data_IF_291910483108
#
_entry.id   IF_291910483108
#
_cell.length_a   1.000
_cell.length_b   1.000
_cell.length_c   1.000
_cell.angle_alpha   90.00
_cell.angle_beta   90.00
_cell.angle_gamma   90.00
#
_symmetry.space_group_name_H-M   'P 1'
#
loop_
_entity.id
_entity.type
_entity.pdbx_description
1 polymer ?
#
# COMPACT_ATOMS: atom_id res chain seq x y z
N UNK A 1 -20.68 25.16 19.07
CA UNK A 1 -20.47 26.40 18.46
C UNK A 1 -19.31 26.80 18.83
N UNK A 2 -18.17 27.44 17.50
CA UNK A 2 -17.46 28.15 17.77
C UNK A 2 -17.92 29.72 18.21
N UNK A 3 -17.24 29.98 19.14
CA UNK A 3 -17.40 31.25 19.86
C UNK A 3 -16.70 32.45 19.27
N UNK A 4 -17.06 33.59 19.36
CA UNK A 4 -16.05 34.47 18.21
C UNK A 4 -14.44 35.19 19.20
N UNK A 5 -14.45 34.71 20.28
CA UNK A 5 -13.03 35.12 21.07
C UNK A 5 -12.36 33.76 20.84
N UNK A 6 -12.95 32.72 20.36
CA UNK A 6 -12.57 31.28 19.85
C UNK A 6 -11.95 31.29 18.42
N UNK A 7 -12.77 31.82 17.60
CA UNK A 7 -12.54 31.81 16.05
C UNK A 7 -11.25 33.13 16.01
N UNK A 8 -11.52 34.28 17.44
CA UNK A 8 -10.33 34.78 16.94
C UNK A 8 -8.96 34.43 16.50
N UNK A 9 -9.01 34.03 17.98
CA UNK A 9 -7.42 32.74 18.46
C UNK A 9 -7.21 31.97 17.57
N UNK A 10 -8.11 31.58 16.49
CA UNK A 10 -7.67 30.67 15.23
C UNK A 10 -7.15 31.46 14.15
N UNK A 11 -7.40 32.83 14.32
CA UNK A 11 -7.67 33.36 12.60
C UNK A 11 -8.84 33.19 11.95
N UNK A 12 -9.78 32.68 12.21
CA UNK A 12 -10.61 32.63 12.03
C UNK A 12 -11.98 33.92 11.52
N UNK A 13 -11.75 34.33 10.02
CA UNK A 13 -12.93 35.49 10.04
C UNK A 13 -14.60 34.99 9.89
N UNK A 14 -15.26 35.35 10.91
CA UNK A 14 -16.70 35.49 10.58
C UNK A 14 -17.48 36.03 9.13
N UNK A 15 -16.94 36.85 8.99
CA UNK A 15 -17.57 37.60 7.34
C UNK A 15 -17.21 36.59 6.34
N UNK A 16 -15.83 35.89 6.18
CA UNK A 16 -15.24 35.50 5.12
C UNK A 16 -16.37 34.09 5.15
N UNK A 17 -16.18 33.30 5.88
CA UNK A 17 -16.63 32.03 6.06
C UNK A 17 -18.45 31.82 5.97
N UNK A 18 -19.01 32.86 6.80
CA UNK A 18 -20.33 33.22 6.21
C UNK A 18 -20.99 33.74 5.26
N UNK A 19 -20.04 34.33 4.20
CA UNK A 19 -20.13 34.78 2.20
C UNK A 19 -20.12 33.68 1.96
N UNK A 20 -18.91 33.43 2.17
CA UNK A 20 -18.80 31.94 1.11
C UNK A 20 -19.78 30.60 1.88
N UNK A 21 -20.49 30.50 2.79
CA UNK A 21 -21.58 28.97 2.89
C UNK A 21 -22.97 29.83 2.33
N UNK A 22 -23.18 31.08 2.48
CA UNK A 22 -24.43 32.26 1.53
C UNK A 22 -23.92 31.33 -0.11
N UNK A 23 -23.05 32.13 -0.80
CA UNK A 23 -23.13 31.83 -2.06
C UNK A 23 -23.36 29.94 -2.11
N UNK A 24 -22.64 29.47 -1.19
CA UNK A 24 -22.44 27.98 -1.89
C UNK A 24 -24.16 27.73 -1.95
N UNK A 25 -24.76 27.97 -0.54
CA UNK A 25 -26.20 27.63 -0.24
C UNK A 25 -27.06 28.48 -1.51
N UNK A 26 -27.11 29.34 -2.26
CA UNK A 26 -27.83 30.05 -3.09
C UNK A 26 -27.44 29.14 -4.17
N UNK A 27 -26.45 28.67 -4.50
CA UNK A 27 -26.06 27.88 -6.19
C UNK A 27 -26.69 26.34 -5.78
N UNK A 28 -27.76 26.45 -6.90
CA UNK A 28 -28.52 25.17 -6.85
C UNK A 28 -27.94 24.30 -7.27
N UNK A 29 -26.57 23.89 -8.03
CA UNK A 29 -26.13 22.98 -8.66
C UNK A 29 -25.02 22.29 -7.74
N UNK A 30 -24.76 23.08 -6.51
CA UNK A 30 -23.12 22.91 -6.02
C UNK A 30 -23.19 21.66 -5.60
N UNK A 31 -24.33 20.91 -4.78
CA UNK A 31 -24.09 19.32 -5.18
C UNK A 31 -23.71 18.09 -6.23
N UNK A 32 -24.47 18.94 -7.36
CA UNK A 32 -24.10 18.38 -8.79
C UNK A 32 -22.71 18.06 -9.45
N UNK A 33 -22.41 19.41 -9.33
CA UNK A 33 -20.96 20.33 -9.39
C UNK A 33 -19.97 19.21 -8.84
N UNK A 34 -20.02 19.41 -7.51
CA UNK A 34 -19.08 18.44 -6.64
C UNK A 34 -19.27 16.83 -6.64
N UNK A 35 -20.26 16.63 -7.22
CA UNK A 35 -19.98 15.09 -7.71
C UNK A 35 -20.25 15.12 -8.78
N UNK A 36 -20.00 15.99 -9.86
CA UNK A 36 -19.45 15.88 -11.36
C UNK A 36 -17.80 15.86 -11.61
N UNK A 37 -17.63 16.59 -10.33
CA UNK A 37 -16.11 16.94 -10.01
C UNK A 37 -15.28 15.64 -9.68
N UNK A 38 -15.74 14.84 -8.93
CA UNK A 38 -15.18 13.56 -7.94
C UNK A 38 -15.93 12.40 -8.84
N UNK A 39 -16.60 12.36 -9.39
CA UNK A 39 -17.66 11.38 -10.10
C UNK A 39 -16.41 11.08 -11.43
N UNK A 40 -15.30 11.43 -12.01
CA UNK A 40 -14.63 11.12 -13.01
C UNK A 40 -13.84 9.84 -12.37
N UNK A 41 -13.46 8.77 -12.86
CA UNK A 41 -12.51 7.26 -12.68
C UNK A 41 -10.83 8.15 -12.42
N UNK A 42 -10.27 6.94 -11.84
CA UNK A 42 -9.00 7.89 -11.82
C UNK A 42 -8.02 7.85 -13.06
N UNK A 43 -7.71 8.92 -13.63
CA UNK A 43 -7.31 8.60 -14.86
C UNK A 43 -5.66 8.85 -14.75
N UNK A 44 -5.69 6.77 -14.67
CA UNK A 44 -4.47 5.83 -14.33
C UNK A 44 -5.08 4.47 -14.39
N UNK A 45 -3.78 3.39 -14.60
CA UNK A 45 -3.97 1.84 -15.25
C UNK A 45 -4.48 1.71 -13.95
N UNK A 46 -5.10 0.83 -14.13
CA UNK A 46 -5.73 -0.09 -13.02
C UNK A 46 -4.89 -0.72 -11.92
N UNK A 47 -4.55 -0.39 -10.95
CA UNK A 47 -3.58 -0.94 -9.76
C UNK A 47 -3.88 -2.56 -10.35
N UNK A 48 -2.77 -3.43 -10.31
CA UNK A 48 -2.96 -5.06 -10.66
C UNK A 48 -2.31 -5.75 -9.77
N UNK A 49 -1.54 -4.87 -8.99
CA UNK A 49 -0.84 -5.81 -7.71
C UNK A 49 -1.89 -6.04 -6.09
N UNK A 50 -1.91 -7.13 -5.79
CA UNK A 50 -2.69 -7.18 -4.66
C UNK A 50 -2.31 -6.29 -3.12
N UNK A 51 -1.10 -6.01 -3.32
CA UNK A 51 -0.10 -5.84 -1.62
C UNK A 51 -0.49 -4.20 -2.00
N UNK A 52 -0.91 -3.57 -3.30
CA UNK A 52 -1.14 -2.07 -3.47
C UNK A 52 -2.79 -1.73 -3.74
N UNK A 53 -3.62 -2.82 -3.32
CA UNK A 53 -5.29 -3.26 -4.12
C UNK A 53 -5.96 -3.10 -2.46
N UNK A 54 -5.58 -2.90 -1.38
CA UNK A 54 -6.63 -2.57 -0.12
C UNK A 54 -7.61 -1.98 -0.69
N UNK A 55 -7.96 -0.94 -1.40
CA UNK A 55 -9.37 -0.04 -1.83
C UNK A 55 -9.82 -0.69 -2.84
N UNK A 56 -9.06 -1.65 -3.43
CA UNK A 56 -10.02 -1.93 -4.85
C UNK A 56 -11.38 -2.36 -4.35
N UNK A 57 -11.68 -2.21 -3.94
CA UNK A 57 -13.07 -2.83 -2.95
C UNK A 57 -13.23 -3.65 -2.36
N UNK A 58 -13.99 -4.04 -1.40
CA UNK A 58 -14.56 -4.79 -0.47
C UNK A 58 -14.58 -6.47 -0.87
N UNK A 59 -13.74 -7.30 0.02
CA UNK A 59 -14.29 -9.04 0.19
C UNK A 59 -15.54 -9.31 0.19
N UNK A 60 -16.27 -10.21 -0.58
CA UNK A 60 -17.80 -10.82 -0.26
C UNK A 60 -17.64 -11.93 0.92
N UNK A 61 -18.92 -11.77 1.53
CA UNK A 61 -18.57 -12.77 2.99
C UNK A 61 -18.19 -14.15 2.64
N UNK A 62 -18.39 -14.98 1.07
CA UNK A 62 -17.91 -16.04 0.85
C UNK A 62 -16.32 -16.10 1.13
N UNK A 63 -15.76 -15.13 0.72
CA UNK A 63 -14.65 -14.95 0.98
C UNK A 63 -14.00 -14.70 2.29
N UNK A 64 -14.49 -14.04 2.75
CA UNK A 64 -14.17 -13.74 4.29
C UNK A 64 -14.41 -14.52 4.72
N UNK A 65 -15.08 -15.51 4.86
CA UNK A 65 -14.97 -17.39 5.41
C UNK A 65 -13.70 -18.07 4.96
N UNK A 66 -13.60 -17.88 3.68
CA UNK A 66 -12.57 -18.26 3.45
C UNK A 66 -11.13 -18.54 4.01
N UNK A 67 -10.96 -16.76 4.08
CA UNK A 67 -9.48 -15.82 4.67
C UNK A 67 -9.52 -16.71 6.32
N UNK A 68 -11.13 -16.69 6.54
CA UNK A 68 -10.46 -17.04 8.18
C UNK A 68 -10.09 -18.73 8.11
N UNK A 69 -10.76 -19.30 7.22
CA UNK A 69 -9.73 -21.02 6.90
C UNK A 69 -8.75 -21.05 7.12
N UNK A 70 -7.96 -19.94 6.22
CA UNK A 70 -6.57 -19.84 5.65
C UNK A 70 -5.99 -19.36 7.23
N UNK A 71 -6.51 -18.73 7.66
CA UNK A 71 -5.35 -17.47 8.86
C UNK A 71 -5.82 -19.11 10.06
N UNK A 72 -7.00 -20.22 9.74
CA UNK A 72 -7.10 -21.25 11.08
C UNK A 72 -6.28 -22.31 10.71
N UNK A 73 -6.14 -22.56 9.53
CA UNK A 73 -5.30 -23.84 8.84
C UNK A 73 -3.62 -24.17 9.94
N UNK A 74 -2.98 -24.93 10.14
CA UNK A 74 -1.81 -25.15 9.88
C UNK A 74 -1.09 -25.00 9.39
N UNK A 75 0.53 -24.06 9.21
CA UNK A 75 1.28 -24.04 8.38
C UNK A 75 1.88 -24.57 7.26
N UNK A 76 1.84 -25.99 7.19
CA UNK A 76 1.96 -27.03 7.35
C UNK A 76 0.95 -27.60 5.94
N UNK A 77 -0.49 -27.63 6.43
CA UNK A 77 -1.60 -27.30 5.68
C UNK A 77 -1.83 -26.47 4.70
N UNK A 78 -1.12 -24.73 4.67
CA UNK A 78 -1.43 -24.03 3.61
C UNK A 78 -1.07 -24.32 2.30
N UNK A 79 -0.35 -25.36 1.66
CA UNK A 79 0.43 -25.43 0.49
C UNK A 79 -0.90 -26.41 -0.04
N UNK A 80 -1.60 -27.31 0.49
CA UNK A 80 -2.84 -28.31 0.43
C UNK A 80 -4.23 -27.71 0.49
N UNK A 81 -4.42 -26.57 0.37
CA UNK A 81 -5.55 -25.96 0.51
C UNK A 81 -5.81 -25.65 -1.16
N UNK A 82 -7.07 -26.15 -1.81
CA UNK A 82 -7.54 -25.57 -2.83
C UNK A 82 -9.01 -25.07 -2.30
N UNK A 83 -8.61 -23.62 -2.28
CA UNK A 83 -9.74 -22.32 -1.98
C UNK A 83 -10.02 -21.89 -3.57
N UNK A 84 -11.52 -22.25 -3.71
CA UNK A 84 -12.22 -20.98 -5.03
C UNK A 84 -12.52 -20.11 -4.20
N UNK A 85 -11.21 -19.11 -3.99
CA UNK A 85 -11.52 -17.49 -3.89
C UNK A 85 -12.30 -17.06 -5.18
N UNK A 86 -13.29 -16.10 -4.53
CA UNK A 86 -13.90 -15.38 -5.85
C UNK A 86 -12.92 -14.10 -6.41
N UNK A 87 -12.28 -13.55 -5.34
CA UNK A 87 -11.61 -12.23 -5.46
C UNK A 87 -10.60 -12.79 -6.40
N UNK A 88 -9.70 -12.40 -7.12
CA UNK A 88 -8.84 -12.45 -7.96
C UNK A 88 -7.52 -12.06 -7.19
N UNK A 89 -8.01 -11.23 -6.03
CA UNK A 89 -6.75 -10.80 -5.55
C UNK A 89 -5.74 -11.84 -4.63
N UNK A 90 -6.88 -12.90 -3.82
CA UNK A 90 -7.01 -13.51 -2.68
C UNK A 90 -5.62 -14.72 -3.12
N UNK A 91 -5.61 -15.49 -4.36
CA UNK A 91 -5.19 -16.34 -4.72
C UNK A 91 -3.69 -15.84 -4.92
N UNK A 92 -2.79 -14.51 -5.56
CA UNK A 92 -1.95 -14.55 -5.78
C UNK A 92 -1.43 -13.66 -3.83
N UNK A 93 -2.62 -12.59 -3.11
CA UNK A 93 -2.19 -13.14 -1.70
C UNK A 93 -2.22 -14.05 -0.75
N UNK A 94 -2.66 -15.09 -0.96
CA UNK A 94 -2.06 -16.49 -0.30
C UNK A 94 -0.89 -17.01 -0.47
N UNK A 95 -0.45 -17.31 -1.98
CA UNK A 95 1.08 -17.35 -2.36
C UNK A 95 2.07 -16.64 -1.72
N UNK A 96 1.62 -15.35 -1.56
CA UNK A 96 2.76 -14.67 -0.97
C UNK A 96 2.81 -14.51 0.61
N UNK A 97 1.45 -14.81 0.78
CA UNK A 97 1.68 -15.35 2.52
C UNK A 97 2.05 -16.29 2.70
N UNK A 98 2.16 -17.22 1.76
CA UNK A 98 2.85 -18.54 2.49
C UNK A 98 4.40 -18.22 1.63
N UNK A 99 4.76 -17.46 0.96
CA UNK A 99 6.22 -17.49 0.69
C UNK A 99 6.95 -16.23 1.88
N UNK A 100 6.13 -15.60 2.39
CA UNK A 100 7.06 -14.81 3.25
C UNK A 100 7.05 -15.18 4.46
N UNK A 101 5.90 -15.87 4.53
CA UNK A 101 5.67 -16.25 6.60
C UNK A 101 5.72 -17.98 6.46
N UNK A 102 6.21 -18.53 5.63
CA UNK A 102 5.98 -19.99 5.61
C UNK A 102 6.68 -20.75 4.21
N UNK A 103 8.08 -20.33 4.08
CA UNK A 103 9.04 -20.46 2.33
C UNK A 103 9.05 -22.01 2.42
N UNK A 104 9.00 -23.04 3.52
CA UNK A 104 8.97 -24.01 3.48
C UNK A 104 8.00 -24.97 2.99
N UNK A 105 6.92 -24.56 3.47
CA UNK A 105 5.52 -25.14 2.63
C UNK A 105 5.29 -24.49 0.98
N UNK A 106 6.44 -23.65 0.37
CA UNK A 106 6.32 -23.91 -1.08
C UNK A 106 6.95 -25.14 -1.76
N UNK A 107 6.57 -25.71 -2.76
CA UNK A 107 6.95 -26.66 -3.95
C UNK A 107 8.08 -25.72 -4.36
N UNK A 108 9.27 -26.63 -5.20
CA UNK A 108 10.01 -25.99 -5.99
C UNK A 108 9.71 -24.94 -6.79
N UNK A 109 8.54 -25.35 -7.65
CA UNK A 109 8.35 -24.01 -8.49
C UNK A 109 7.60 -22.81 -8.26
N UNK A 110 6.77 -23.35 -7.08
CA UNK A 110 6.87 -21.98 -6.14
C UNK A 110 7.66 -21.27 -5.77
N UNK A 111 8.54 -21.80 -5.23
CA UNK A 111 10.04 -20.92 -5.03
C UNK A 111 10.91 -20.19 -5.63
N UNK A 112 10.90 -20.95 -6.99
CA UNK A 112 11.43 -20.31 -8.25
C UNK A 112 10.75 -18.95 -8.62
N UNK A 113 9.45 -19.60 -8.56
CA UNK A 113 8.59 -17.88 -8.83
C UNK A 113 8.41 -17.03 -8.17
N UNK A 114 8.51 -17.19 -6.79
CA UNK A 114 8.62 -16.13 -5.80
C UNK A 114 10.31 -15.96 -5.78
N UNK A 115 11.03 -16.91 -5.84
CA UNK A 115 12.35 -15.58 -5.87
C UNK A 115 12.51 -14.36 -7.49
N UNK A 116 11.96 -15.08 -8.44
CA UNK A 116 11.18 -14.45 -9.89
C UNK A 116 10.79 -13.13 -9.04
N UNK A 117 9.97 -13.26 -8.60
CA UNK A 117 9.01 -12.39 -8.51
C UNK A 117 10.01 -11.25 -7.18
N UNK A 118 10.67 -11.79 -6.33
CA UNK A 118 11.58 -10.79 -5.33
C UNK A 118 12.37 -10.33 -5.90
N UNK A 119 13.59 -10.74 -6.84
CA UNK A 119 14.34 -10.41 -7.76
C UNK A 119 13.84 -9.49 -8.69
N UNK A 120 13.05 -9.35 -9.16
CA UNK A 120 12.00 -8.21 -10.05
C UNK A 120 11.81 -7.17 -9.00
N UNK A 121 11.25 -7.26 -8.28
CA UNK A 121 11.03 -6.34 -7.01
C UNK A 121 11.93 -5.27 -6.64
N UNK A 122 13.19 -6.43 -6.08
CA UNK A 122 14.33 -5.89 -5.80
C UNK A 122 15.21 -4.71 -6.87
N UNK A 123 15.07 -5.26 -7.68
CA UNK A 123 15.85 -4.87 -9.04
C UNK A 123 15.00 -4.07 -9.88
N UNK A 124 14.00 -3.61 -9.41
CA UNK A 124 12.77 -2.11 -9.74
C UNK A 124 13.77 -0.79 -10.41
N UNK A 125 14.15 -0.66 -11.62
CA UNK A 125 14.69 0.38 -11.66
C UNK A 125 13.92 1.48 -11.17
N UNK A 126 12.86 1.77 -10.55
CA UNK A 126 12.37 3.36 -9.68
C UNK A 126 12.79 2.88 -8.50
N UNK A 127 12.57 1.84 -8.09
CA UNK A 127 12.75 1.49 -6.58
C UNK A 127 14.11 1.78 -6.30
N UNK A 128 14.86 1.43 -7.03
CA UNK A 128 16.98 1.75 -6.46
C UNK A 128 17.05 2.84 -6.96
N UNK A 129 16.51 4.01 -7.27
CA UNK A 129 16.65 4.94 -8.27
C UNK A 129 15.81 5.69 -6.47
N UNK A 130 15.09 5.33 -5.83
CA UNK A 130 14.47 6.44 -4.82
C UNK A 130 15.14 5.71 -4.04
N UNK A 131 15.42 4.44 -3.53
CA UNK A 131 16.42 4.41 -2.31
C UNK A 131 18.12 4.18 -2.44
N UNK A 132 18.55 5.18 -3.39
CA UNK A 132 19.32 5.49 -3.19
C UNK A 132 19.48 7.27 -3.20
N UNK A 133 18.13 7.71 -3.91
CA UNK A 133 17.88 9.27 -3.08
C UNK A 133 17.88 9.78 -1.73
N UNK A 134 16.87 8.58 -0.76
CA UNK A 134 16.96 8.53 0.24
C UNK A 134 18.18 8.25 0.89
N UNK A 135 18.68 7.64 0.47
CA UNK A 135 20.09 7.31 1.26
C UNK A 135 20.80 8.20 1.52
N UNK A 136 21.02 8.87 0.13
CA UNK A 136 22.02 10.29 0.11
C UNK A 136 21.53 11.48 0.56
N UNK A 137 20.26 11.84 0.76
CA UNK A 137 19.39 12.15 1.70
C UNK A 137 19.52 12.03 3.58
N UNK A 138 19.65 10.79 3.82
CA UNK A 138 19.38 10.72 4.91
C UNK A 138 21.00 10.81 5.78
N UNK A 139 21.95 10.47 5.08
CA UNK A 139 23.56 10.43 4.85
C UNK A 139 23.68 12.52 5.26
N UNK A 140 23.26 13.60 4.46
CA UNK A 140 23.36 14.74 4.44
C UNK A 140 21.81 15.48 5.56
N UNK A 141 20.85 14.71 5.66
CA UNK A 141 20.97 15.21 7.43
C UNK A 141 20.96 14.49 8.55
N UNK A 142 21.73 13.78 8.74
CA UNK A 142 21.92 12.86 10.11
C UNK A 142 23.72 12.78 9.87
N UNK A 143 24.29 13.55 9.40
CA UNK A 143 25.80 13.37 9.44
C UNK A 143 26.40 12.07 10.04
N UNK A 144 27.63 11.43 10.58
CA UNK A 144 28.39 10.48 11.10
C UNK A 144 27.40 10.25 11.90
N UNK A 145 26.28 10.36 12.50
CA UNK A 145 25.62 9.29 13.58
C UNK A 145 24.94 8.63 13.16
N UNK A 146 24.16 8.76 11.61
CA UNK A 146 23.76 7.55 10.97
C UNK A 146 24.67 6.90 10.14
N UNK A 147 25.80 7.13 9.90
CA UNK A 147 26.65 6.54 8.92
C UNK A 147 26.76 4.83 9.34
N UNK A 148 27.07 3.85 10.61
CA UNK A 148 26.58 3.00 10.77
C UNK A 148 25.55 2.05 10.19
N UNK A 149 24.60 2.87 10.42
CA UNK A 149 23.17 2.68 10.25
C UNK A 149 22.48 2.38 8.61
N UNK A 150 23.49 2.99 8.01
CA UNK A 150 23.08 3.44 6.70
C UNK A 150 24.30 2.32 5.58
N UNK A 151 25.44 1.82 5.79
CA UNK A 151 26.46 1.25 5.55
C UNK A 151 25.57 -0.22 5.85
N UNK A 152 25.04 -0.67 7.21
CA UNK A 152 24.32 -1.62 7.51
C UNK A 152 23.16 -2.00 6.59
N UNK A 153 22.78 -0.93 5.87
CA UNK A 153 21.65 -1.20 5.44
C UNK A 153 21.53 -1.06 3.60
N UNK A 154 22.87 -0.34 3.80
CA UNK A 154 23.67 -1.10 1.80
C UNK A 154 24.23 -2.36 1.91
N UNK A 155 24.53 -2.98 2.87
CA UNK A 155 25.60 -4.36 3.02
C UNK A 155 23.88 -5.02 2.77
N UNK A 156 22.96 -4.74 3.53
CA UNK A 156 21.63 -5.63 3.50
C UNK A 156 21.12 -5.91 1.95
N UNK A 157 20.83 -4.45 1.31
CA UNK A 157 20.53 -4.45 -0.13
C UNK A 157 21.18 -5.01 -1.03
N UNK A 158 22.83 -5.21 -0.48
CA UNK A 158 23.64 -5.69 -1.81
C UNK A 158 23.47 -7.29 -1.26
N UNK A 159 22.96 -8.16 0.11
CA UNK A 159 22.76 -9.62 0.18
C UNK A 159 21.71 -9.61 -0.57
N UNK A 160 20.79 -9.10 -1.09
CA UNK A 160 19.50 -9.15 -1.87
C UNK A 160 19.57 -9.74 -3.56
N UNK A 161 21.02 -8.98 -3.77
CA UNK A 161 21.67 -9.27 -5.23
C UNK A 161 22.01 -10.22 -5.91
N UNK A 162 22.31 -11.35 -4.97
CA UNK A 162 23.16 -12.39 -5.01
C UNK A 162 22.69 -13.88 -4.81
N UNK A 163 22.09 -14.66 -5.59
CA UNK A 163 22.97 -15.58 -5.71
C UNK A 163 22.20 -16.23 -7.52
N UNK A 164 23.59 -16.39 -7.82
CA UNK A 164 23.37 -17.56 -9.28
C UNK A 164 24.27 -18.46 -8.74
N UNK A 165 22.78 -19.74 -8.80
CA UNK A 165 22.95 -20.76 -9.64
C UNK A 165 22.73 -21.27 -10.94
#
# INVERSE_FOLDING_TARGET
MLDEALAAHYGLDNAIWKRHFEVIQAAVDAAATVTAAFGRASEGAAETDPDFMIYSGFFGDADKKLMQTVRRSAPADLGRLDIPFRDPRLKEMLFRYRARNYPETLTDDESKQWQTFCLARVNDRHARENYAAGLAEARGRGGDEVESLLNSLNAYVDSLGVEHN
#
